data_IF_469401758706
#
_entry.id   IF_469401758706
#
_cell.length_a   1.000
_cell.length_b   1.000
_cell.length_c   1.000
_cell.angle_alpha   90.00
_cell.angle_beta   90.00
_cell.angle_gamma   90.00
#
_symmetry.space_group_name_H-M   'P 1'
#
loop_
_entity.id
_entity.type
_entity.pdbx_description
1 polymer ?
#
# COMPACT_ATOMS: atom_id res chain seq x y z
N UNK A 1 -56.97 51.57 8.41
CA UNK A 1 -55.96 50.41 7.86
C UNK A 1 -54.46 51.07 8.25
N UNK A 2 -53.76 50.55 9.07
CA UNK A 2 -53.00 50.92 10.13
C UNK A 2 -51.56 50.60 9.23
N UNK A 3 -50.65 51.64 8.56
CA UNK A 3 -49.50 51.94 8.06
C UNK A 3 -48.70 51.66 9.83
N UNK A 4 -47.41 50.93 9.65
CA UNK A 4 -46.13 51.44 10.80
C UNK A 4 -44.89 50.82 9.96
N UNK A 5 -43.70 51.59 9.77
CA UNK A 5 -42.48 51.26 9.74
C UNK A 5 -41.89 50.78 10.87
N UNK A 6 -40.64 49.98 10.18
CA UNK A 6 -39.19 50.40 10.61
C UNK A 6 -38.14 49.40 10.17
N UNK A 7 -37.32 50.00 9.68
CA UNK A 7 -35.88 49.38 9.59
C UNK A 7 -34.95 49.33 10.77
N UNK A 8 -34.02 48.17 10.75
CA UNK A 8 -32.80 48.51 10.63
C UNK A 8 -32.02 47.52 11.23
N UNK A 9 -31.32 46.45 10.91
CA UNK A 9 -29.61 45.98 11.61
C UNK A 9 -28.58 45.24 10.74
N UNK A 10 -27.75 44.73 10.63
CA UNK A 10 -26.59 44.50 9.61
C UNK A 10 -26.16 43.44 10.75
N UNK A 11 -25.99 42.20 10.79
CA UNK A 11 -24.45 41.44 10.99
C UNK A 11 -24.38 40.41 10.07
N UNK A 12 -22.67 40.87 10.56
CA UNK A 12 -21.75 40.29 9.59
C UNK A 12 -21.85 38.51 9.63
N UNK A 13 -21.36 37.89 8.22
CA UNK A 13 -21.27 36.56 8.77
C UNK A 13 -20.14 35.61 8.99
N UNK A 14 -20.71 35.21 10.53
CA UNK A 14 -19.64 34.30 11.11
C UNK A 14 -18.85 32.99 10.38
N UNK A 15 -17.94 32.81 9.95
CA UNK A 15 -17.43 31.11 9.36
C UNK A 15 -17.67 30.01 10.35
N UNK A 16 -18.64 29.17 9.82
CA UNK A 16 -18.56 28.31 10.03
C UNK A 16 -17.67 26.92 10.04
N UNK A 17 -16.80 26.70 10.77
CA UNK A 17 -15.90 25.17 10.68
C UNK A 17 -16.69 24.07 10.61
N UNK A 18 -16.58 23.33 9.72
CA UNK A 18 -16.83 22.27 9.81
C UNK A 18 -16.14 21.11 10.26
N UNK A 19 -17.30 20.58 11.42
CA UNK A 19 -16.77 19.23 12.15
C UNK A 19 -17.00 18.30 11.71
N UNK A 20 -16.15 17.57 12.05
CA UNK A 20 -15.87 16.11 11.32
C UNK A 20 -16.72 15.05 12.11
N UNK A 21 -17.03 14.09 11.20
CA UNK A 21 -18.30 13.13 11.89
C UNK A 21 -17.52 12.54 12.86
N UNK A 22 -18.50 12.31 14.51
CA UNK A 22 -18.15 11.22 15.43
C UNK A 22 -18.55 9.94 14.84
N UNK A 23 -17.82 9.06 15.06
CA UNK A 23 -18.76 7.31 14.92
C UNK A 23 -18.83 7.09 16.21
N UNK A 24 -20.06 6.14 16.22
CA UNK A 24 -20.87 5.79 17.33
C UNK A 24 -20.42 4.86 17.72
N UNK A 25 -20.12 4.84 19.30
CA UNK A 25 -19.33 4.05 20.08
C UNK A 25 -20.98 2.68 20.12
N UNK A 26 -19.96 1.44 20.00
CA UNK A 26 -20.97 0.38 20.06
C UNK A 26 -19.66 -0.62 20.90
N UNK A 27 -20.44 -1.18 22.45
CA UNK A 27 -20.05 -2.04 23.15
C UNK A 27 -20.11 -3.21 22.78
N UNK A 28 -18.86 -4.03 22.76
CA UNK A 28 -18.26 -5.23 22.01
C UNK A 28 -18.63 -6.29 23.38
N UNK A 29 -19.88 -7.45 23.13
CA UNK A 29 -19.83 -8.42 23.92
C UNK A 29 -19.28 -9.57 22.78
N UNK A 30 -17.93 -9.72 22.69
CA UNK A 30 -17.22 -10.98 21.43
C UNK A 30 -16.41 -11.40 23.01
N UNK A 31 -17.04 -12.33 23.64
CA UNK A 31 -16.63 -13.31 24.64
C UNK A 31 -17.02 -14.82 25.01
N UNK A 32 -17.49 -15.14 24.20
CA UNK A 32 -18.59 -16.35 24.50
C UNK A 32 -18.07 -17.64 23.47
N UNK A 33 -17.21 -17.44 22.90
CA UNK A 33 -16.71 -18.73 21.52
C UNK A 33 -15.15 -19.04 21.70
N UNK A 34 -14.82 -19.05 22.90
CA UNK A 34 -13.46 -19.46 23.02
C UNK A 34 -12.79 -20.80 24.03
N UNK A 35 -14.33 -20.85 24.78
CA UNK A 35 -13.81 -22.02 25.69
C UNK A 35 -14.75 -23.84 25.35
N UNK A 36 -14.92 -24.20 23.81
CA UNK A 36 -14.79 -25.77 23.16
C UNK A 36 -14.46 -26.21 22.47
N UNK A 37 -12.98 -26.29 22.60
CA UNK A 37 -12.36 -27.38 21.86
C UNK A 37 -10.94 -27.94 22.34
N UNK A 38 -10.65 -28.26 23.28
CA UNK A 38 -9.63 -29.52 23.95
C UNK A 38 -10.16 -30.47 23.96
N UNK A 39 -9.89 -31.50 22.49
CA UNK A 39 -9.37 -33.27 22.96
C UNK A 39 -9.60 -33.34 21.29
N UNK A 40 -7.93 -33.84 21.06
CA UNK A 40 -7.77 -34.73 20.03
C UNK A 40 -6.79 -35.41 20.52
N UNK A 41 -7.19 -37.10 19.66
CA UNK A 41 -5.97 -37.90 20.32
C UNK A 41 -4.97 -37.94 19.39
N UNK A 42 -3.61 -38.15 20.04
CA UNK A 42 -2.37 -38.05 19.40
C UNK A 42 -2.49 -39.51 18.11
N UNK A 43 -1.93 -39.12 16.55
CA UNK A 43 -1.69 -40.29 15.74
C UNK A 43 -0.39 -40.65 15.48
N UNK A 44 -0.51 -42.14 15.82
CA UNK A 44 1.20 -42.94 15.97
C UNK A 44 1.42 -43.02 14.62
N UNK A 45 2.47 -43.11 14.16
CA UNK A 45 3.38 -43.21 13.20
C UNK A 45 3.23 -44.79 12.42
N UNK A 46 2.99 -44.67 11.15
CA UNK A 46 3.15 -45.79 10.36
C UNK A 46 3.79 -45.45 8.70
N UNK A 47 5.07 -45.20 8.44
CA UNK A 47 5.44 -45.50 7.57
C UNK A 47 6.95 -46.20 7.85
N UNK A 48 6.65 -47.48 7.71
CA UNK A 48 7.52 -48.50 7.25
C UNK A 48 7.92 -48.39 5.86
N UNK A 49 8.84 -47.90 5.41
CA UNK A 49 10.19 -49.03 5.34
C UNK A 49 11.68 -48.82 4.41
N UNK A 50 12.82 -48.46 4.56
CA UNK A 50 13.82 -48.89 4.21
C UNK A 50 15.02 -48.81 5.34
N UNK A 51 15.84 -50.06 5.02
CA UNK A 51 16.59 -51.02 6.35
C UNK A 51 18.70 -50.17 6.64
N UNK A 52 17.96 -49.96 7.29
CA UNK A 52 19.75 -49.37 8.30
C UNK A 52 20.07 -50.90 8.49
N UNK A 53 21.29 -51.29 7.90
CA UNK A 53 22.28 -52.22 8.54
C UNK A 53 23.21 -51.27 9.21
N UNK A 54 23.32 -51.70 10.69
CA UNK A 54 24.46 -51.28 11.43
C UNK A 54 26.02 -51.97 11.14
N UNK A 55 26.82 -51.54 11.41
CA UNK A 55 28.35 -51.85 11.83
C UNK A 55 28.96 -50.94 12.89
N UNK A 56 28.98 -51.38 13.81
CA UNK A 56 29.70 -50.61 15.13
C UNK A 56 31.25 -50.71 14.23
N UNK A 57 32.04 -49.72 14.57
CA UNK A 57 33.30 -49.65 15.29
C UNK A 57 33.77 -48.31 15.25
N UNK A 58 34.70 -47.50 15.84
CA UNK A 58 35.27 -46.28 16.02
C UNK A 58 36.20 -46.13 15.14
N UNK A 59 36.35 -44.98 14.30
CA UNK A 59 37.52 -44.38 13.75
C UNK A 59 37.21 -43.23 12.99
N UNK A 60 37.41 -42.37 13.24
CA UNK A 60 37.66 -40.72 12.60
C UNK A 60 38.24 -40.85 11.10
N UNK A 61 37.60 -41.02 10.34
CA UNK A 61 38.56 -41.15 8.92
C UNK A 61 39.18 -39.53 8.82
N UNK A 62 40.21 -39.43 8.54
CA UNK A 62 41.35 -38.59 7.93
C UNK A 62 41.18 -38.33 6.72
N UNK A 63 40.59 -37.39 6.23
CA UNK A 63 41.15 -37.54 4.37
C UNK A 63 42.07 -36.96 3.89
N UNK A 64 42.76 -38.10 2.82
CA UNK A 64 43.57 -38.33 2.14
C UNK A 64 43.19 -38.05 1.38
N UNK A 65 44.12 -36.87 0.67
CA UNK A 65 43.66 -35.73 -0.62
C UNK A 65 44.03 -37.28 -1.88
N UNK A 66 43.12 -36.95 -2.91
CA UNK A 66 43.51 -37.60 -4.32
C UNK A 66 44.18 -36.87 -5.31
N UNK A 67 45.34 -37.51 -5.77
CA UNK A 67 46.08 -36.90 -6.55
C UNK A 67 45.74 -37.14 -8.21
N UNK A 68 44.94 -36.13 -8.56
CA UNK A 68 44.49 -35.99 -9.98
C UNK A 68 45.18 -34.71 -10.82
N UNK A 69 46.48 -35.13 -11.43
CA UNK A 69 46.94 -34.67 -13.14
C UNK A 69 46.77 -33.13 -12.59
N UNK A 70 48.36 -32.91 -12.89
CA UNK A 70 49.01 -31.85 -13.42
C UNK A 70 49.01 -31.74 -14.89
N UNK A 71 48.43 -30.56 -15.28
CA UNK A 71 48.55 -29.38 -16.74
C UNK A 71 48.32 -28.56 -16.31
N UNK A 72 49.52 -27.86 -17.28
CA UNK A 72 50.72 -26.52 -16.78
C UNK A 72 49.50 -24.92 -17.39
N UNK A 73 49.65 -24.43 -16.01
CA UNK A 73 49.18 -23.00 -16.14
C UNK A 73 50.00 -21.90 -17.12
N UNK A 74 49.31 -21.59 -18.14
CA UNK A 74 49.90 -20.85 -19.11
C UNK A 74 49.39 -19.53 -18.19
N UNK A 75 49.57 -18.39 -18.03
CA UNK A 75 50.06 -17.01 -18.29
C UNK A 75 48.74 -15.61 -17.49
N UNK A 76 48.98 -15.46 -16.51
CA UNK A 76 48.20 -14.17 -16.32
C UNK A 76 47.35 -13.72 -16.93
N UNK A 77 46.25 -13.22 -16.78
CA UNK A 77 45.16 -11.90 -16.79
C UNK A 77 45.18 -11.32 -15.55
N UNK A 78 45.82 -10.05 -15.50
CA UNK A 78 45.81 -9.29 -14.48
C UNK A 78 44.75 -8.13 -15.36
N UNK A 79 43.47 -8.17 -14.32
CA UNK A 79 42.54 -7.33 -15.01
C UNK A 79 42.89 -6.23 -14.34
N UNK A 80 43.77 -5.39 -15.11
CA UNK A 80 44.17 -3.75 -14.90
C UNK A 80 42.70 -2.76 -15.01
N UNK A 81 42.05 -2.53 -14.06
CA UNK A 81 40.58 -1.72 -14.59
C UNK A 81 41.54 -0.15 -14.79
N UNK A 82 41.68 -0.03 -15.62
CA UNK A 82 41.67 1.57 -16.36
C UNK A 82 40.43 2.25 -16.80
N UNK A 83 39.66 3.06 -15.72
CA UNK A 83 38.76 4.31 -16.19
C UNK A 83 39.24 5.26 -17.18
N UNK A 84 38.53 4.59 -18.47
CA UNK A 84 38.79 5.53 -19.68
C UNK A 84 37.83 6.90 -19.03
N UNK A 85 38.26 7.95 -18.17
CA UNK A 85 37.09 9.52 -18.45
C UNK A 85 38.07 9.45 -19.54
N UNK A 86 36.93 10.30 -20.86
CA UNK A 86 37.12 10.42 -22.08
C UNK A 86 36.42 11.88 -21.71
N UNK A 87 37.09 13.14 -20.86
CA UNK A 87 36.54 14.38 -21.25
C UNK A 87 36.33 14.93 -22.31
N UNK A 88 34.84 14.57 -22.57
CA UNK A 88 34.15 15.86 -23.91
C UNK A 88 33.81 16.67 -23.06
N UNK A 89 34.86 18.21 -22.68
CA UNK A 89 34.23 19.31 -22.78
C UNK A 89 33.45 20.07 -23.62
N UNK A 90 31.82 19.28 -23.42
CA UNK A 90 30.80 19.97 -24.42
C UNK A 90 30.06 21.22 -23.57
N UNK A 91 30.56 22.40 -24.02
CA UNK A 91 29.96 23.70 -23.10
C UNK A 91 28.64 23.67 -23.91
N UNK A 92 27.84 23.98 -22.83
CA UNK A 92 26.14 24.40 -22.99
C UNK A 92 25.67 25.24 -23.69
N UNK A 93 25.41 24.70 -24.94
CA UNK A 93 24.77 26.01 -25.96
C UNK A 93 23.36 26.49 -25.65
N UNK A 94 23.21 27.67 -25.12
CA UNK A 94 22.04 28.19 -24.69
C UNK A 94 20.58 27.57 -25.28
N UNK A 95 20.22 26.94 -24.75
CA UNK A 95 18.74 26.81 -26.00
C UNK A 95 18.04 27.55 -25.16
N UNK A 96 18.01 28.69 -25.91
CA UNK A 96 16.83 30.28 -26.00
C UNK A 96 15.73 29.10 -27.29
N UNK A 97 14.87 28.34 -26.36
CA UNK A 97 13.81 27.79 -26.77
C UNK A 97 12.47 28.26 -25.84
N UNK A 98 11.59 29.47 -25.91
CA UNK A 98 10.49 30.45 -25.06
C UNK A 98 9.63 28.82 -26.07
N UNK A 99 9.44 27.15 -25.73
CA UNK A 99 8.92 26.48 -26.03
C UNK A 99 7.39 26.73 -24.72
N UNK A 100 6.66 27.40 -24.60
CA UNK A 100 5.51 27.80 -23.37
C UNK A 100 4.81 26.30 -23.55
N UNK A 101 5.34 25.10 -23.00
CA UNK A 101 4.38 24.07 -22.40
C UNK A 101 3.29 24.24 -21.99
N UNK A 102 2.57 24.83 -23.15
CA UNK A 102 1.16 24.47 -22.05
C UNK A 102 0.15 23.44 -21.67
N UNK A 103 1.00 23.03 -21.02
CA UNK A 103 0.31 22.10 -19.90
C UNK A 103 -0.90 22.23 -19.76
N UNK A 104 -1.20 20.85 -20.70
CA UNK A 104 -3.37 21.05 -20.06
C UNK A 104 -3.16 20.13 -18.82
N UNK A 105 -2.95 21.33 -17.75
CA UNK A 105 -3.12 20.69 -16.24
C UNK A 105 -4.47 19.87 -15.85
N UNK A 106 -4.26 18.87 -16.80
CA UNK A 106 -5.55 17.90 -16.37
C UNK A 106 -5.62 17.78 -14.87
N UNK A 107 -6.79 17.65 -14.39
CA UNK A 107 -6.71 17.92 -12.99
C UNK A 107 -6.43 16.31 -12.61
N UNK A 108 -5.43 16.00 -11.62
CA UNK A 108 -4.83 15.07 -11.16
C UNK A 108 -6.11 13.93 -10.53
N UNK A 109 -6.13 12.83 -10.64
CA UNK A 109 -7.23 11.99 -10.96
C UNK A 109 -6.24 11.21 -9.40
N UNK A 110 -7.22 11.10 -8.26
CA UNK A 110 -6.56 10.12 -7.04
C UNK A 110 -8.04 8.89 -6.55
N UNK A 111 -7.36 7.79 -6.68
CA UNK A 111 -8.88 6.52 -5.81
C UNK A 111 -7.93 6.30 -4.62
N UNK A 112 -9.04 6.37 -3.83
CA UNK A 112 -8.90 5.14 -2.64
C UNK A 112 -9.37 3.80 -2.69
N UNK A 113 -8.81 3.15 -2.54
CA UNK A 113 -9.46 1.91 -1.96
C UNK A 113 -9.25 1.47 -0.21
N UNK A 114 -10.43 1.10 0.04
CA UNK A 114 -10.61 0.35 1.40
C UNK A 114 -10.67 -1.13 1.42
N UNK A 115 -9.82 -1.28 1.89
CA UNK A 115 -9.44 -3.29 1.93
C UNK A 115 -10.49 -3.77 3.36
N UNK A 116 -10.72 -2.81 3.72
CA UNK A 116 -11.30 -3.70 5.47
C UNK A 116 -12.43 -4.35 5.15
N UNK A 117 -13.06 -4.98 5.64
CA UNK A 117 -14.67 -5.86 5.05
C UNK A 117 -15.08 -5.43 6.44
N UNK A 118 -15.09 -4.84 7.60
CA UNK A 118 -15.58 -4.00 8.87
C UNK A 118 -15.73 -2.72 8.19
N UNK A 119 -17.60 -2.40 8.42
CA UNK A 119 -17.80 -1.15 8.19
C UNK A 119 -17.28 0.01 9.06
N UNK A 120 -17.14 -0.65 10.40
CA UNK A 120 -16.16 0.47 11.42
C UNK A 120 -14.59 0.12 11.17
N UNK A 121 -14.04 1.37 10.09
CA UNK A 121 -12.71 0.80 9.60
C UNK A 121 -11.86 1.51 9.51
N UNK A 122 -10.59 1.69 10.46
CA UNK A 122 -9.71 2.71 10.79
C UNK A 122 -8.75 2.64 9.26
N UNK A 123 -8.46 2.08 9.01
CA UNK A 123 -7.74 1.80 7.65
C UNK A 123 -8.95 3.03 6.60
N UNK A 124 -10.04 2.77 6.65
CA UNK A 124 -10.94 3.50 5.70
C UNK A 124 -10.95 5.05 5.88
N UNK A 125 -10.66 5.33 7.20
CA UNK A 125 -10.56 6.51 8.02
C UNK A 125 -9.44 7.19 7.17
N UNK A 126 -8.32 6.69 7.43
CA UNK A 126 -7.13 7.01 6.86
C UNK A 126 -7.02 7.24 5.53
N UNK A 127 -7.57 6.47 4.74
CA UNK A 127 -7.54 6.23 3.09
C UNK A 127 -8.44 7.52 2.74
N UNK A 128 -9.91 8.04 3.82
CA UNK A 128 -10.78 9.14 3.55
C UNK A 128 -10.02 10.34 3.62
N UNK A 129 -9.18 10.34 5.24
CA UNK A 129 -8.63 11.89 5.28
C UNK A 129 -6.95 11.86 4.09
N UNK A 130 -6.64 10.59 3.44
CA UNK A 130 -5.80 11.26 2.23
C UNK A 130 -5.95 11.75 1.04
N UNK A 131 -7.08 11.15 0.90
CA UNK A 131 -8.08 11.26 -0.44
C UNK A 131 -8.79 12.77 -0.29
N UNK A 132 -9.01 13.39 1.02
CA UNK A 132 -8.89 14.93 1.30
C UNK A 132 -8.09 15.51 1.37
N UNK A 133 -7.36 15.40 1.49
CA UNK A 133 -5.57 15.89 1.42
C UNK A 133 -5.55 16.03 0.19
N UNK A 134 -5.44 14.99 -1.22
CA UNK A 134 -5.64 15.36 -2.29
C UNK A 134 -6.25 16.18 -3.07
N UNK A 135 -7.53 16.16 -2.80
CA UNK A 135 -8.97 16.89 -3.30
C UNK A 135 -8.54 18.14 -2.36
N UNK A 136 -7.70 18.92 -1.31
CA UNK A 136 -7.31 20.29 -0.99
C UNK A 136 -6.05 20.39 -2.07
N UNK A 137 -5.53 19.97 -2.77
CA UNK A 137 -4.72 20.25 -3.71
C UNK A 137 -4.84 19.67 -5.31
N UNK A 138 -6.17 19.81 -5.35
CA UNK A 138 -6.73 19.84 -6.90
C UNK A 138 -7.47 18.89 -7.34
N UNK A 139 -6.95 17.49 -6.63
CA UNK A 139 -6.89 16.38 -7.19
C UNK A 139 -8.98 16.29 -6.94
N UNK A 140 -9.22 15.21 -8.18
CA UNK A 140 -10.27 14.70 -8.67
C UNK A 140 -10.02 13.34 -7.66
N UNK A 141 -11.05 12.98 -6.56
CA UNK A 141 -10.89 12.25 -5.84
C UNK A 141 -11.73 10.86 -5.86
N UNK A 142 -11.85 9.69 -5.70
CA UNK A 142 -13.47 8.58 -5.67
C UNK A 142 -12.74 7.91 -4.55
N UNK A 143 -13.62 7.19 -3.58
CA UNK A 143 -13.42 5.99 -2.89
C UNK A 143 -13.94 4.71 -3.17
N UNK A 144 -13.41 4.26 -3.05
CA UNK A 144 -13.60 2.18 -3.17
C UNK A 144 -13.76 1.67 -2.55
N UNK A 145 -15.31 1.56 -1.72
CA UNK A 145 -15.33 0.82 -0.37
C UNK A 145 -15.33 -0.65 -0.88
N UNK A 146 -14.34 -1.46 -0.93
CA UNK A 146 -14.65 -3.29 -1.12
C UNK A 146 -15.59 -4.02 -0.23
N UNK A 147 -16.22 -3.56 0.85
CA UNK A 147 -16.86 -4.18 1.53
C UNK A 147 -18.54 -4.04 1.26
N UNK A 148 -18.51 -3.29 0.28
CA UNK A 148 -19.81 -2.99 -0.79
C UNK A 148 -19.96 -3.77 -1.79
N UNK A 149 -19.03 -4.30 -2.17
CA UNK A 149 -18.71 -4.94 -3.77
C UNK A 149 -19.33 -6.32 -3.24
N UNK A 150 -20.04 -6.90 -4.39
CA UNK A 150 -19.98 -8.30 -4.13
C UNK A 150 -18.92 -8.89 -4.51
N UNK A 151 -19.11 -10.53 -3.09
CA UNK A 151 -18.17 -10.85 -3.16
C UNK A 151 -17.68 -11.81 -4.70
N UNK A 152 -18.46 -12.62 -5.20
CA UNK A 152 -18.47 -13.08 -6.41
C UNK A 152 -17.83 -12.72 -7.45
N UNK A 153 -18.09 -11.36 -7.49
CA UNK A 153 -17.52 -10.66 -8.53
C UNK A 153 -16.19 -10.17 -8.43
N UNK A 154 -15.70 -9.90 -6.70
CA UNK A 154 -14.53 -9.73 -6.45
C UNK A 154 -13.53 -10.98 -6.92
N UNK A 155 -14.16 -12.32 -6.85
CA UNK A 155 -13.48 -13.35 -7.15
C UNK A 155 -13.09 -13.70 -8.36
N UNK A 156 -14.20 -12.94 -9.39
CA UNK A 156 -13.86 -12.65 -10.73
C UNK A 156 -14.73 -14.18 -11.38
N UNK A 157 -15.49 -14.53 -10.48
CA UNK A 157 -16.54 -15.63 -11.06
C UNK A 157 -18.06 -15.26 -11.44
N UNK A 158 -18.25 -13.62 -11.78
CA UNK A 158 -19.33 -13.35 -12.38
C UNK A 158 -19.06 -11.34 -12.93
N UNK A 159 -19.39 -10.79 -13.59
CA UNK A 159 -19.04 -10.15 -14.34
C UNK A 159 -20.44 -9.21 -13.26
N UNK A 160 -19.98 -7.85 -12.98
CA UNK A 160 -20.72 -6.62 -12.08
C UNK A 160 -20.38 -5.61 -12.37
N UNK A 161 -21.64 -4.30 -13.11
CA UNK A 161 -21.27 -3.16 -13.03
C UNK A 161 -19.97 -1.97 -12.15
N UNK A 162 -20.43 -2.66 -10.67
CA UNK A 162 -20.01 -1.50 -9.64
C UNK A 162 -18.17 -2.10 -9.45
N UNK A 163 -18.02 -3.35 -9.99
CA UNK A 163 -17.01 -3.97 -9.81
C UNK A 163 -15.71 -3.22 -11.50
N UNK A 164 -16.54 -3.46 -12.23
CA UNK A 164 -16.58 -2.69 -13.29
C UNK A 164 -15.65 -1.35 -13.67
N UNK A 165 -16.68 -0.59 -12.27
CA UNK A 165 -16.56 1.10 -12.48
C UNK A 165 -15.37 1.01 -11.42
N UNK A 166 -15.10 0.08 -10.42
CA UNK A 166 -14.36 0.59 -9.64
C UNK A 166 -12.79 0.38 -10.24
N UNK A 167 -13.04 -0.72 -11.12
CA UNK A 167 -11.32 -1.36 -11.79
C UNK A 167 -10.77 0.06 -12.98
N UNK A 168 -12.14 0.66 -13.48
CA UNK A 168 -12.01 1.68 -14.30
C UNK A 168 -11.99 2.90 -13.65
N UNK A 169 -12.39 3.03 -12.46
CA UNK A 169 -11.60 4.40 -11.69
C UNK A 169 -10.09 3.65 -11.24
N UNK A 170 -9.86 2.81 -10.98
CA UNK A 170 -8.27 2.41 -10.60
C UNK A 170 -7.48 2.72 -12.20
N UNK A 171 -8.05 2.47 -13.25
CA UNK A 171 -7.38 2.55 -14.37
C UNK A 171 -7.52 3.97 -14.79
N UNK A 172 -8.52 5.07 -14.52
CA UNK A 172 -7.90 6.16 -14.68
C UNK A 172 -7.40 7.22 -13.84
N UNK A 173 -7.07 6.46 -12.54
CA UNK A 173 -6.18 7.91 -11.47
C UNK A 173 -4.86 7.20 -11.73
N UNK A 174 -3.99 8.55 -11.71
CA UNK A 174 -2.78 8.60 -11.31
C UNK A 174 -2.36 8.34 -10.23
N UNK A 175 -2.87 8.55 -8.90
CA UNK A 175 -2.89 7.86 -7.79
C UNK A 175 -3.77 7.38 -6.93
N UNK A 176 -3.02 6.32 -6.71
CA UNK A 176 -4.25 4.93 -5.94
C UNK A 176 -3.50 5.13 -4.31
N UNK A 177 -4.02 4.99 -3.62
CA UNK A 177 -4.24 4.86 -1.97
C UNK A 177 -5.03 3.71 -2.01
N UNK A 178 -4.60 2.58 -1.38
CA UNK A 178 -4.86 1.23 -0.72
C UNK A 178 -4.39 1.54 0.66
N UNK A 179 -5.96 0.95 1.42
CA UNK A 179 -5.82 0.88 3.03
C UNK A 179 -6.37 -0.22 3.46
N UNK A 180 -5.39 -0.74 4.62
CA UNK A 180 -6.47 -2.56 4.52
C UNK A 180 -6.01 -2.63 6.09
N UNK A 181 -6.46 -3.27 6.77
CA UNK A 181 -6.04 -3.86 8.11
C UNK A 181 -5.36 -5.21 7.77
N UNK A 182 -4.44 -4.94 9.00
CA UNK A 182 -3.51 -6.21 9.10
C UNK A 182 -4.31 -7.73 9.57
N UNK A 183 -4.02 -8.67 8.65
CA UNK A 183 -4.67 -9.93 9.06
C UNK A 183 -3.92 -11.08 8.81
N UNK A 184 -3.17 -11.61 10.18
CA UNK A 184 -1.83 -12.62 9.93
C UNK A 184 -1.05 -12.16 9.18
N UNK A 185 -0.84 -10.91 9.65
CA UNK A 185 0.63 -10.87 9.15
C UNK A 185 0.66 -9.67 7.96
N UNK A 186 -0.11 -9.93 7.37
CA UNK A 186 -0.30 -9.03 5.91
C UNK A 186 -1.29 -8.48 5.48
N UNK A 187 -1.08 -7.31 4.45
CA UNK A 187 -2.70 -7.00 3.94
C UNK A 187 -3.73 -8.18 3.97
N UNK A 188 -5.23 -7.17 3.95
CA UNK A 188 -6.38 -7.96 3.59
C UNK A 188 -6.73 -9.08 2.33
N UNK A 189 -7.47 -9.86 2.56
CA UNK A 189 -7.89 -10.87 1.62
C UNK A 189 -8.63 -9.59 0.70
N UNK A 190 -9.45 -9.19 0.96
CA UNK A 190 -10.81 -8.51 0.63
C UNK A 190 -9.71 -7.41 -0.42
N UNK A 191 -8.32 -6.85 0.00
CA UNK A 191 -7.97 -5.95 -0.76
C UNK A 191 -7.15 -6.57 -1.95
N UNK A 192 -6.71 -7.72 -1.74
CA UNK A 192 -5.60 -8.46 -2.51
C UNK A 192 -6.77 -9.24 -3.67
N UNK A 193 -7.68 -9.31 -3.61
CA UNK A 193 -8.80 -9.97 -4.84
C UNK A 193 -9.30 -8.94 -5.57
N UNK A 194 -9.63 -7.66 -5.22
CA UNK A 194 -9.36 -6.64 -5.98
C UNK A 194 -7.98 -6.26 -7.21
N UNK A 195 -7.18 -6.50 -6.27
CA UNK A 195 -6.03 -6.20 -7.40
C UNK A 195 -5.63 -7.49 -7.80
N UNK A 196 -6.23 -8.54 -7.76
CA UNK A 196 -5.73 -10.03 -8.84
C UNK A 196 -6.78 -9.55 -9.63
N UNK A 197 -7.47 -8.47 -9.97
CA UNK A 197 -8.55 -8.75 -11.38
C UNK A 197 -7.70 -7.63 -12.07
N UNK A 198 -7.04 -6.74 -11.53
CA UNK A 198 -6.31 -5.94 -12.42
C UNK A 198 -5.43 -6.69 -13.37
N UNK A 199 -5.07 -6.17 -14.57
CA UNK A 199 -3.88 -7.27 -15.61
C UNK A 199 -2.60 -6.45 -15.09
N UNK A 200 -2.13 -7.70 -15.96
CA UNK A 200 -0.72 -6.98 -16.07
C UNK A 200 0.05 -5.78 -15.76
N UNK A 201 0.93 -4.86 -15.07
CA UNK A 201 0.99 -3.85 -14.94
C UNK A 201 -0.08 -2.68 -15.14
N UNK A 202 -0.98 -3.17 -14.30
CA UNK A 202 -1.98 -2.57 -14.27
C UNK A 202 -2.18 -1.28 -13.39
N UNK A 203 -0.73 -1.07 -12.86
CA UNK A 203 -1.04 0.40 -12.32
C UNK A 203 0.87 0.72 -12.35
N UNK A 204 1.22 0.36 -14.00
CA UNK A 204 2.05 1.30 -14.79
C UNK A 204 1.88 2.54 -14.36
N UNK A 205 2.81 3.13 -14.15
CA UNK A 205 2.88 4.94 -14.54
C UNK A 205 1.80 5.51 -13.56
N UNK A 206 1.51 4.66 -12.55
CA UNK A 206 0.83 5.35 -11.51
C UNK A 206 1.46 5.81 -9.46
N UNK A 207 1.23 6.55 -8.96
CA UNK A 207 1.29 6.19 -7.76
C UNK A 207 0.96 5.59 -6.56
N UNK A 208 1.49 4.70 -6.09
CA UNK A 208 0.85 4.27 -4.71
C UNK A 208 0.96 4.69 -3.96
N UNK A 209 -0.08 4.54 -2.31
CA UNK A 209 0.12 5.13 -1.07
C UNK A 209 -0.39 3.92 -0.69
N UNK A 210 0.17 3.37 0.66
CA UNK A 210 0.41 2.07 0.61
C UNK A 210 -0.37 2.68 2.87
N UNK A 211 -1.50 2.51 3.05
CA UNK A 211 -1.95 2.44 4.47
C UNK A 211 -2.40 1.00 5.03
N UNK A 212 -1.86 1.08 5.88
CA UNK A 212 -2.35 -0.42 7.28
C UNK A 212 -2.27 -0.32 8.56
N UNK A 213 -3.37 -0.72 8.80
CA UNK A 213 -3.43 -0.09 9.84
C UNK A 213 -3.48 -2.23 11.37
N UNK A 214 -3.44 -1.87 12.52
CA UNK A 214 -3.31 -3.31 12.89
C UNK A 214 -3.49 -2.54 14.85
N UNK A 215 -3.20 -3.95 15.53
CA UNK A 215 -3.56 -4.03 16.85
C UNK A 215 -2.35 -3.60 17.44
N UNK A 216 -1.11 -3.67 17.42
CA UNK A 216 0.27 -2.84 17.85
C UNK A 216 1.15 -3.22 16.67
N UNK A 217 2.63 -2.12 16.97
CA UNK A 217 3.53 -2.14 15.90
C UNK A 217 4.22 -3.43 15.34
N UNK A 218 3.97 -4.52 15.97
CA UNK A 218 4.58 -5.53 15.71
C UNK A 218 4.33 -6.22 14.13
N UNK A 219 3.26 -5.67 13.54
CA UNK A 219 3.10 -5.91 11.77
C UNK A 219 3.42 -4.67 11.17
N UNK A 220 3.95 -3.67 11.33
CA UNK A 220 4.49 -2.29 10.57
C UNK A 220 4.96 -2.56 9.56
N UNK A 221 6.29 -3.81 9.36
CA UNK A 221 6.79 -3.90 8.06
C UNK A 221 5.72 -4.95 6.98
N UNK A 222 4.79 -5.22 7.35
CA UNK A 222 3.58 -5.62 6.25
C UNK A 222 3.44 -4.33 4.80
N UNK A 223 3.70 -3.24 5.41
CA UNK A 223 4.07 -1.98 4.86
C UNK A 223 4.80 -2.47 3.21
N UNK A 224 6.22 -3.09 3.80
CA UNK A 224 7.38 -2.80 3.02
C UNK A 224 7.55 -4.02 2.54
N UNK A 225 7.35 -5.37 3.35
CA UNK A 225 7.24 -6.80 3.00
C UNK A 225 5.87 -7.02 2.23
N UNK A 226 4.80 -6.39 2.08
CA UNK A 226 3.48 -6.78 1.62
C UNK A 226 3.01 -5.99 1.08
N UNK A 227 2.68 -4.82 1.28
CA UNK A 227 1.41 -3.52 0.41
C UNK A 227 2.94 -3.30 -0.26
N UNK A 228 4.21 -2.78 -0.37
CA UNK A 228 5.10 -1.84 -1.62
C UNK A 228 5.31 -3.07 -2.63
N UNK A 229 5.68 -4.72 -2.27
CA UNK A 229 5.78 -5.97 -3.19
C UNK A 229 4.24 -5.83 -4.13
N UNK A 230 3.27 -5.47 -3.59
CA UNK A 230 1.82 -5.77 -4.35
C UNK A 230 1.96 -4.64 -5.28
N UNK A 231 2.11 -3.25 -5.01
CA UNK A 231 2.09 -2.49 -5.94
C UNK A 231 3.06 -2.52 -6.94
N UNK A 232 4.41 -2.92 -6.70
CA UNK A 232 5.46 -2.97 -7.21
C UNK A 232 5.15 -4.20 -8.36
N UNK A 233 4.46 -5.25 -8.07
CA UNK A 233 3.79 -6.03 -9.03
C UNK A 233 3.73 -5.70 -10.10
N UNK A 234 2.73 -4.87 -9.96
CA UNK A 234 1.75 -4.26 -10.79
C UNK A 234 1.94 -2.99 -11.41
N UNK A 235 3.48 -2.58 -11.48
CA UNK A 235 3.89 -1.75 -12.08
C UNK A 235 4.11 -0.53 -11.65
N UNK A 236 3.41 -0.10 -10.03
CA UNK A 236 3.36 1.33 -9.81
C UNK A 236 5.20 1.80 -9.21
N UNK A 237 4.86 3.06 -8.87
CA UNK A 237 5.81 3.71 -8.21
C UNK A 237 5.19 4.05 -6.86
N UNK A 238 5.84 3.83 -5.65
CA UNK A 238 5.23 3.69 -4.28
C UNK A 238 6.14 4.41 -3.99
N UNK A 239 5.36 5.56 -2.94
CA UNK A 239 5.73 6.95 -1.96
C UNK A 239 6.72 6.07 -0.84
N UNK A 240 7.83 6.41 -0.39
CA UNK A 240 9.19 6.01 0.65
C UNK A 240 8.35 6.11 1.56
N UNK A 241 7.20 7.07 1.77
CA UNK A 241 6.28 7.23 3.67
C UNK A 241 4.89 6.19 3.26
N UNK A 242 5.34 4.89 3.83
CA UNK A 242 4.26 4.23 4.00
C UNK A 242 3.61 4.54 5.46
N UNK A 243 2.29 4.35 5.56
CA UNK A 243 1.33 4.48 6.84
C UNK A 243 0.78 3.61 7.48
N UNK A 244 1.59 3.41 8.64
CA UNK A 244 0.71 2.18 9.58
C UNK A 244 -0.12 2.92 11.02
N UNK A 245 -0.97 2.36 10.56
CA UNK A 245 -1.57 2.97 12.04
C UNK A 245 -1.62 1.75 13.31
N UNK A 246 -1.38 1.94 14.40
CA UNK A 246 -1.40 0.98 15.67
C UNK A 246 -3.46 1.43 16.23
N UNK A 247 -3.63 0.41 17.02
CA UNK A 247 -5.31 0.84 17.46
C UNK A 247 -5.29 1.82 18.39
N UNK A 248 -4.18 1.84 19.07
CA UNK A 248 -4.08 3.00 20.50
C UNK A 248 -3.90 4.53 19.35
N UNK A 249 -3.60 4.35 18.44
CA UNK A 249 -3.38 5.64 17.74
C UNK A 249 -5.21 6.25 17.22
N UNK A 250 -6.18 5.31 17.39
CA UNK A 250 -7.56 5.58 17.42
C UNK A 250 -8.10 6.04 18.81
N UNK A 251 -8.06 6.75 19.25
CA UNK A 251 -8.85 6.68 20.97
C UNK A 251 -9.79 8.17 20.43
N UNK A 252 -11.44 7.42 21.27
CA UNK A 252 -12.31 8.28 20.81
C UNK A 252 -12.92 8.72 19.92
N UNK A 253 -12.70 8.15 18.78
CA UNK A 253 -13.00 8.37 17.45
C UNK A 253 -12.14 9.42 16.79
N UNK A 254 -10.95 9.68 17.30
CA UNK A 254 -9.99 10.46 17.12
C UNK A 254 -9.08 10.28 16.23
N UNK A 255 -8.00 10.34 15.94
CA UNK A 255 -6.95 9.90 14.80
C UNK A 255 -5.31 10.34 15.18
N UNK A 256 -4.72 10.04 15.88
CA UNK A 256 -3.33 10.65 16.74
C UNK A 256 -2.48 11.49 15.71
N UNK A 257 -2.41 13.23 15.90
CA UNK A 257 -2.08 13.68 15.29
C UNK A 257 -1.10 13.37 14.26
N UNK A 258 -0.15 12.64 15.33
CA UNK A 258 1.31 11.81 14.55
C UNK A 258 0.96 11.08 13.40
N UNK A 259 0.06 10.54 13.25
CA UNK A 259 -0.43 9.47 12.34
C UNK A 259 -1.32 10.47 10.94
N UNK A 260 -1.59 11.20 11.43
CA UNK A 260 -2.21 12.17 10.37
C UNK A 260 -1.35 13.34 9.34
N UNK A 261 -0.15 12.98 10.55
CA UNK A 261 1.23 13.79 9.77
C UNK A 261 2.05 13.11 9.04
N UNK A 262 1.95 11.55 9.21
CA UNK A 262 2.38 10.70 8.39
C UNK A 262 1.34 10.42 7.02
N UNK A 263 0.51 10.76 7.13
CA UNK A 263 -0.45 10.47 5.80
C UNK A 263 -0.38 11.60 4.51
N UNK A 264 -0.07 12.76 5.99
CA UNK A 264 0.43 14.51 4.96
C UNK A 264 1.89 13.84 4.06
N UNK A 265 2.55 13.23 4.24
CA UNK A 265 4.05 13.48 4.03
C UNK A 265 3.71 12.11 3.28
N UNK A 266 2.93 11.39 3.00
CA UNK A 266 2.91 10.62 1.62
C UNK A 266 2.08 10.94 0.66
N UNK A 267 0.90 12.23 1.54
CA UNK A 267 0.47 12.50 0.16
C UNK A 267 1.19 13.67 -0.48
N UNK A 268 1.98 14.23 0.38
CA UNK A 268 3.01 14.90 -0.58
C UNK A 268 3.78 14.79 -1.27
N UNK A 269 4.74 13.47 -0.94
CA UNK A 269 5.64 12.83 -1.78
C UNK A 269 4.74 12.38 -3.03
N UNK A 270 3.30 11.72 -2.81
CA UNK A 270 2.91 11.39 -4.22
C UNK A 270 2.55 12.33 -4.83
N UNK A 271 1.83 13.31 -4.73
CA UNK A 271 1.85 14.86 -5.54
C UNK A 271 2.94 15.40 -6.33
N UNK A 272 4.34 15.24 -5.59
CA UNK A 272 5.54 15.65 -5.91
C UNK A 272 5.74 14.37 -7.15
N UNK A 273 5.41 13.48 -7.17
CA UNK A 273 5.98 12.33 -7.81
C UNK A 273 5.05 12.36 -8.77
N UNK A 274 3.76 12.25 -8.50
CA UNK A 274 2.73 12.31 -10.09
C UNK A 274 2.97 14.12 -10.99
N UNK A 275 3.54 14.64 -10.27
CA UNK A 275 3.80 16.13 -11.34
C UNK A 275 5.22 15.81 -11.75
N UNK A 276 6.14 15.32 -11.47
CA UNK A 276 7.61 14.98 -12.07
C UNK A 276 7.22 13.74 -13.36
N UNK A 277 5.75 13.07 -13.42
CA UNK A 277 6.11 12.30 -14.41
C UNK A 277 5.08 12.41 -15.09
N UNK A 278 4.90 13.62 -15.61
CA UNK A 278 3.85 14.03 -16.57
C UNK A 278 4.54 14.48 -17.84
N UNK A 279 5.64 14.52 -17.57
CA UNK A 279 7.12 14.47 -18.78
C UNK A 279 7.18 12.98 -19.78
#
# INVERSE_FOLDING_TARGET
MVSKFAARAAGTPERARGALPQLPQVRSDVNRASERRRERPACSERLSRCDVLANSRGGVPSARPCRGRNRPLGSSIVIEFRPRFASAESRPTHLSGEGRVRGRTAALRAVGISGSPSSASKSRALVAYALERLADRGAETALIDLATLPAEALLGRRAEARVTAALEAVAGARVVVAGTPIYRATYSGLLKVLFDLLPQDGLAGKIGIAIATGHGPAHSLAIDHGLRPLFASLGATVVPSGVYGSSEQFADGQVAPELLQAVDRAVREAVTFAAAAID
#
